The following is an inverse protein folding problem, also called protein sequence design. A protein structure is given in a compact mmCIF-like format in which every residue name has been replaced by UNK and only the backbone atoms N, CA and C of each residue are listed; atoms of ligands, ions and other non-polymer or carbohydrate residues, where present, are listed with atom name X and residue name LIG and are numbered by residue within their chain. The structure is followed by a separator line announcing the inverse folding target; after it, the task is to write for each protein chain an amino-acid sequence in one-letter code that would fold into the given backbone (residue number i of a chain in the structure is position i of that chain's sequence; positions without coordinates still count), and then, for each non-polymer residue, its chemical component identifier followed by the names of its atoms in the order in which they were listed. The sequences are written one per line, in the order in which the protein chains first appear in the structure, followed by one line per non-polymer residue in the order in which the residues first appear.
data_IF_480621666282
#
_entry.id   IF_480621666282
#
_cell.length_a   1.000
_cell.length_b   1.000
_cell.length_c   1.000
_cell.angle_alpha   90.00
_cell.angle_beta   90.00
_cell.angle_gamma   90.00
#
_symmetry.space_group_name_H-M   'P 1'
#
loop_
_entity.id
_entity.type
_entity.pdbx_description
1 polymer ?
#
# COMPACT_ATOMS: atom_id res chain seq x y z
N UNK A 1 3.24 25.19 -11.91
CA UNK A 1 4.40 24.80 -11.62
C UNK A 1 4.51 22.90 -11.84
N UNK A 2 3.72 22.60 -11.00
CA UNK A 2 3.97 20.70 -10.98
C UNK A 2 4.70 20.50 -12.73
N UNK A 3 4.03 20.40 -13.71
CA UNK A 3 4.53 19.97 -15.15
C UNK A 3 6.29 20.57 -14.94
N UNK A 4 6.54 21.52 -14.89
CA UNK A 4 8.37 21.78 -15.01
C UNK A 4 8.91 20.63 -14.02
N UNK A 5 8.40 20.14 -12.31
CA UNK A 5 9.15 19.57 -11.59
C UNK A 5 8.81 17.85 -12.34
N UNK A 6 7.52 17.81 -12.69
CA UNK A 6 7.02 16.32 -12.39
C UNK A 6 7.34 15.41 -14.40
N UNK A 7 7.57 16.64 -14.96
CA UNK A 7 7.94 16.25 -16.79
C UNK A 7 8.90 16.67 -17.31
N UNK A 8 9.03 18.15 -17.35
CA UNK A 8 10.27 18.67 -17.83
C UNK A 8 11.57 18.50 -16.79
N UNK A 9 11.41 18.35 -15.70
CA UNK A 9 13.03 18.20 -14.65
C UNK A 9 12.85 16.81 -14.14
N UNK A 10 11.97 15.81 -14.50
CA UNK A 10 11.51 14.56 -13.40
C UNK A 10 12.79 14.14 -13.19
N UNK A 11 13.71 13.88 -13.89
CA UNK A 11 14.93 13.50 -13.37
C UNK A 11 16.13 13.64 -12.25
N UNK A 12 15.57 15.15 -12.49
CA UNK A 12 16.48 16.19 -11.42
C UNK A 12 15.61 15.99 -9.68
N UNK A 13 14.16 16.30 -9.58
CA UNK A 13 13.55 15.82 -8.67
C UNK A 13 12.90 14.31 -8.25
N UNK A 14 13.56 13.33 -8.79
CA UNK A 14 12.71 12.05 -9.19
C UNK A 14 13.58 11.49 -7.48
N UNK A 15 14.45 11.83 -6.91
CA UNK A 15 15.01 11.59 -5.45
C UNK A 15 13.98 11.78 -4.70
N UNK A 16 14.21 10.57 -3.61
CA UNK A 16 13.18 10.28 -2.43
C UNK A 16 13.88 11.40 -1.20
N UNK A 17 13.56 12.07 -0.19
CA UNK A 17 13.98 12.45 0.97
C UNK A 17 14.35 11.05 1.92
N UNK A 18 15.28 10.98 2.60
CA UNK A 18 15.68 10.20 3.18
C UNK A 18 14.94 10.25 5.35
N UNK A 19 14.02 10.40 5.32
CA UNK A 19 13.22 10.24 6.31
C UNK A 19 13.61 8.83 7.28
N UNK A 20 13.57 9.47 8.90
CA UNK A 20 14.00 8.38 9.65
C UNK A 20 12.93 6.89 9.48
N UNK A 21 11.63 7.69 9.65
CA UNK A 21 10.63 6.43 9.46
C UNK A 21 10.45 5.62 8.59
N UNK A 22 11.28 5.95 6.86
CA UNK A 22 11.70 5.45 5.94
C UNK A 22 12.26 4.08 5.91
N UNK A 23 13.91 4.64 6.93
CA UNK A 23 14.75 3.91 6.75
C UNK A 23 13.83 2.38 7.78
N UNK A 24 12.97 2.99 8.41
CA UNK A 24 12.72 1.38 9.53
C UNK A 24 11.56 0.12 8.53
N UNK A 25 11.05 1.35 7.90
CA UNK A 25 9.40 0.69 7.28
C UNK A 25 9.81 0.65 5.47
N UNK A 26 10.91 0.99 4.86
CA UNK A 26 11.41 0.76 3.45
C UNK A 26 12.90 -0.22 3.18
N UNK A 27 12.68 -0.98 4.65
CA UNK A 27 14.39 -1.95 4.57
C UNK A 27 14.87 -0.89 4.26
N UNK A 28 15.59 -0.02 4.66
CA UNK A 28 17.05 1.16 4.31
C UNK A 28 16.87 1.66 3.44
N UNK A 29 15.31 2.21 2.78
CA UNK A 29 15.03 2.72 1.58
C UNK A 29 15.61 1.84 0.41
N UNK A 30 15.16 0.70 0.74
CA UNK A 30 15.09 -0.50 -0.74
C UNK A 30 13.72 -0.93 -1.21
N UNK A 31 12.67 -0.04 -0.87
CA UNK A 31 11.49 0.13 -1.30
C UNK A 31 11.30 1.02 -2.98
N UNK A 32 10.48 0.84 -3.72
CA UNK A 32 10.44 1.65 -5.04
C UNK A 32 9.44 2.76 -4.85
N UNK A 33 9.08 2.65 -3.77
CA UNK A 33 8.25 4.02 -3.10
C UNK A 33 8.91 5.32 -2.85
N UNK A 34 10.25 4.81 -1.77
CA UNK A 34 11.00 5.56 -1.25
C UNK A 34 12.29 5.89 -1.16
N UNK A 35 12.96 4.69 -2.02
CA UNK A 35 14.35 4.58 -2.44
C UNK A 35 14.74 6.04 -3.09
N UNK A 36 16.26 6.54 -3.14
CA UNK A 36 16.64 7.48 -3.61
C UNK A 36 16.63 7.04 -5.15
N UNK A 37 16.33 8.04 -5.72
CA UNK A 37 16.80 7.88 -7.95
C UNK A 37 18.13 7.17 -7.44
N UNK A 38 18.06 6.18 -8.53
CA UNK A 38 19.67 5.76 -8.96
C UNK A 38 18.96 4.38 -9.68
N UNK A 39 20.67 3.76 -10.11
CA UNK A 39 20.09 2.64 -10.52
C UNK A 39 19.65 1.25 -10.16
N UNK A 40 19.19 1.33 -9.04
CA UNK A 40 18.16 0.23 -7.94
C UNK A 40 16.95 0.64 -8.41
N UNK A 41 16.78 1.83 -8.43
CA UNK A 41 15.51 2.26 -8.46
C UNK A 41 14.37 2.32 -9.74
N UNK A 42 15.55 2.58 -11.10
CA UNK A 42 15.17 2.66 -12.32
C UNK A 42 14.75 0.61 -12.31
N UNK A 43 15.64 0.04 -11.79
CA UNK A 43 15.72 -1.60 -12.13
C UNK A 43 14.39 -1.84 -11.67
N UNK A 44 14.13 -1.81 -9.97
CA UNK A 44 12.80 -2.17 -9.76
C UNK A 44 11.56 -1.49 -10.21
N UNK A 45 12.02 -0.01 -10.66
CA UNK A 45 10.31 0.28 -10.99
C UNK A 45 10.03 0.08 -12.55
N UNK A 46 11.20 -0.59 -13.46
CA UNK A 46 10.95 -1.41 -14.70
C UNK A 46 10.42 -2.66 -14.46
N UNK A 47 10.71 -3.45 -13.56
CA UNK A 47 10.33 -4.82 -13.10
C UNK A 47 8.26 -4.55 -13.04
N UNK A 48 8.54 -3.38 -11.79
CA UNK A 48 7.06 -3.46 -11.34
C UNK A 48 6.67 -2.92 -12.45
N UNK A 49 6.73 -1.92 -13.26
CA UNK A 49 5.51 -1.93 -14.62
C UNK A 49 5.68 -2.86 -15.72
N UNK A 50 7.02 -3.20 -15.71
CA UNK A 50 6.72 -4.84 -17.24
C UNK A 50 6.06 -6.23 -16.96
N UNK A 51 6.35 -6.25 -15.61
CA UNK A 51 5.97 -7.48 -15.08
C UNK A 51 4.80 -7.83 -14.13
N UNK A 52 4.96 -6.46 -12.80
CA UNK A 52 3.78 -6.78 -11.84
C UNK A 52 2.76 -6.20 -12.61
N UNK A 53 2.65 -4.74 -13.14
CA UNK A 53 1.66 -4.24 -13.35
C UNK A 53 1.18 -4.00 -14.51
N UNK A 54 1.63 -4.96 -15.86
CA UNK A 54 1.49 -4.59 -17.01
C UNK A 54 -0.39 -5.21 -17.16
N UNK A 55 -0.15 -4.87 -18.33
CA UNK A 55 -1.92 -4.82 -18.67
C UNK A 55 -1.87 -6.40 -18.64
N UNK A 56 -1.60 -7.60 -19.23
CA UNK A 56 -1.77 -8.80 -19.40
C UNK A 56 -1.90 -9.21 -17.68
N UNK A 57 -1.26 -8.66 -16.45
CA UNK A 57 -1.62 -9.26 -14.95
C UNK A 57 -2.46 -8.50 -14.95
N UNK A 58 -2.88 -7.30 -15.48
CA UNK A 58 -4.06 -6.18 -14.71
C UNK A 58 -5.49 -7.32 -14.98
N UNK A 59 -5.23 -7.62 -16.12
CA UNK A 59 -6.58 -8.45 -17.14
C UNK A 59 -6.65 -9.87 -16.43
N UNK A 60 -5.21 -10.71 -15.63
CA UNK A 60 -5.69 -11.50 -15.36
C UNK A 60 -5.79 -11.36 -13.92
N UNK A 61 -5.87 -10.42 -13.19
CA UNK A 61 -6.86 -9.89 -11.84
C UNK A 61 -7.80 -9.50 -12.04
N UNK A 62 -8.57 -9.89 -13.00
CA UNK A 62 -9.78 -9.31 -13.01
C UNK A 62 -10.68 -10.34 -12.18
N UNK A 63 -10.50 -11.27 -12.40
CA UNK A 63 -12.00 -12.05 -11.71
C UNK A 63 -12.00 -12.06 -10.28
N UNK A 64 -10.42 -11.62 -9.26
CA UNK A 64 -10.26 -11.20 -8.44
C UNK A 64 -11.17 -10.08 -7.98
N UNK A 65 -10.88 -9.04 -9.22
CA UNK A 65 -11.75 -7.54 -8.55
C UNK A 65 -13.26 -7.33 -8.54
N UNK A 66 -13.69 -8.63 -9.85
CA UNK A 66 -15.53 -8.69 -9.53
C UNK A 66 -15.64 -9.49 -8.57
N UNK A 67 -15.04 -10.76 -7.83
CA UNK A 67 -15.47 -11.09 -6.86
C UNK A 67 -15.49 -10.76 -5.74
N UNK A 68 -14.24 -10.42 -5.09
CA UNK A 68 -14.33 -9.12 -4.27
C UNK A 68 -15.40 -8.10 -4.07
N UNK A 69 -15.73 -7.37 -5.39
CA UNK A 69 -16.87 -6.72 -5.16
C UNK A 69 -17.72 -7.09 -5.33
N UNK A 70 -18.49 -8.29 -5.38
CA UNK A 70 -19.76 -8.63 -5.29
C UNK A 70 -19.83 -9.25 -4.11
N UNK A 71 -18.51 -9.49 -2.91
CA UNK A 71 -18.68 -10.12 -1.41
C UNK A 71 -18.82 -8.55 -1.07
N UNK A 72 -18.16 -7.56 -1.50
CA UNK A 72 -18.41 -6.30 -0.79
C UNK A 72 -19.69 -5.91 -0.72
N UNK A 73 -20.20 -5.73 -1.94
CA UNK A 73 -21.83 -5.11 -2.11
C UNK A 73 -23.03 -6.16 -1.34
N UNK A 74 -22.48 -7.60 -1.52
CA UNK A 74 -23.74 -8.38 -0.85
C UNK A 74 -23.74 -8.14 0.87
N UNK A 75 -22.60 -8.01 1.48
CA UNK A 75 -21.55 -7.56 2.54
C UNK A 75 -22.38 -5.91 2.91
N UNK A 76 -22.44 -5.09 2.23
CA UNK A 76 -23.29 -4.07 2.35
C UNK A 76 -24.93 -3.88 2.74
N UNK A 77 -25.58 -5.44 1.42
CA UNK A 77 -26.78 -4.88 1.34
C UNK A 77 -26.92 -6.24 2.81
N UNK A 78 -26.40 -6.29 3.45
CA UNK A 78 -26.81 -6.83 4.68
C UNK A 78 -26.85 -5.20 5.95
N UNK A 79 -26.48 -4.35 5.44
CA UNK A 79 -26.85 -3.11 6.60
C UNK A 79 -28.20 -1.91 5.23
N UNK A 80 -28.91 -2.77 4.29
CA UNK A 80 -29.89 -1.88 3.90
C UNK A 80 -31.35 -1.23 4.80
N UNK A 81 -30.93 0.03 4.92
CA UNK A 81 -32.04 0.87 5.92
C UNK A 81 -30.86 1.56 6.73
N UNK A 82 -30.10 1.02 7.23
CA UNK A 82 -29.59 2.06 8.10
C UNK A 82 -28.18 2.61 7.63
N UNK A 83 -27.47 3.44 8.73
CA UNK A 83 -26.50 4.23 7.88
C UNK A 83 -24.64 3.40 8.39
N UNK A 84 -24.27 3.20 7.51
CA UNK A 84 -23.14 2.19 7.35
C UNK A 84 -21.86 3.36 6.98
N UNK A 85 -20.63 3.40 8.03
CA UNK A 85 -19.12 4.02 7.80
C UNK A 85 -18.71 3.29 6.71
N UNK A 86 -18.41 4.00 5.59
CA UNK A 86 -17.85 3.12 4.33
C UNK A 86 -16.18 2.97 4.60
N UNK A 87 -15.68 3.89 5.57
CA UNK A 87 -13.95 3.60 6.01
C UNK A 87 -13.81 2.31 5.90
N UNK A 88 -13.97 1.46 6.97
CA UNK A 88 -13.62 0.42 7.02
C UNK A 88 -13.46 -0.79 6.35
N UNK A 89 -14.77 -0.86 5.54
CA UNK A 89 -15.24 -1.15 4.29
C UNK A 89 -14.36 -1.64 3.65
N UNK A 90 -14.21 0.25 2.90
CA UNK A 90 -13.66 0.16 2.17
C UNK A 90 -12.17 -0.43 2.29
N UNK A 91 -11.32 -0.09 3.40
CA UNK A 91 -10.02 -0.20 3.80
C UNK A 91 -9.96 -2.23 3.61
N UNK A 92 -10.65 -2.73 4.24
CA UNK A 92 -10.82 -4.35 3.93
C UNK A 92 -10.96 -4.71 2.51
N UNK A 93 -11.57 -4.04 1.71
CA UNK A 93 -12.40 -4.29 0.34
C UNK A 93 -10.65 -4.37 -0.66
N UNK A 94 -9.77 -3.09 -0.37
CA UNK A 94 -8.80 -2.60 -0.99
C UNK A 94 -8.13 -3.85 -0.87
N UNK A 95 -7.54 -3.81 0.96
CA UNK A 95 -6.65 -4.89 1.41
C UNK A 95 -7.02 -6.44 0.72
N UNK A 96 -8.23 -7.04 0.43
CA UNK A 96 -8.21 -8.35 0.39
C UNK A 96 -8.19 -8.40 -1.35
N UNK A 97 -8.28 -7.39 -2.19
CA UNK A 97 -8.16 -7.23 -3.46
C UNK A 97 -6.50 -7.33 -3.57
N UNK A 98 -5.70 -6.77 -2.65
CA UNK A 98 -4.62 -6.50 -3.30
C UNK A 98 -3.55 -7.56 -2.62
N UNK A 99 -4.22 -8.54 -1.67
CA UNK A 99 -3.82 -9.92 -0.91
C UNK A 99 -3.84 -10.97 -2.01
N UNK A 100 -5.09 -11.14 -2.16
CA UNK A 100 -5.51 -11.74 -2.94
C UNK A 100 -4.41 -11.96 -4.29
N UNK A 101 -4.39 -10.54 -5.22
CA UNK A 101 -3.58 -10.42 -6.19
C UNK A 101 -2.27 -10.83 -5.86
N UNK A 102 -1.37 -10.56 -4.73
CA UNK A 102 -0.35 -10.94 -4.58
C UNK A 102 0.18 -12.24 -4.08
N UNK A 103 -0.98 -12.88 -3.50
CA UNK A 103 -0.42 -14.26 -2.92
C UNK A 103 -1.34 -15.16 -3.27
N UNK A 104 -2.15 -14.86 -4.75
CA UNK A 104 -3.18 -15.86 -5.51
C UNK A 104 -3.65 -17.04 -4.90
N UNK A 105 -4.02 -16.83 -3.47
CA UNK A 105 -4.89 -17.45 -3.07
C UNK A 105 -6.47 -16.60 -2.51
N UNK A 106 -7.27 -16.95 -1.60
CA UNK A 106 -8.09 -16.41 -0.97
C UNK A 106 -7.47 -16.58 0.86
N UNK A 107 -6.99 -16.03 0.97
CA UNK A 107 -6.55 -16.06 2.46
C UNK A 107 -7.42 -15.52 3.26
N UNK A 108 -8.29 -14.98 3.10
CA UNK A 108 -9.35 -14.06 4.14
C UNK A 108 -10.95 -15.01 3.58
N UNK A 109 -11.29 -16.15 4.59
CA UNK A 109 -12.85 -15.90 4.14
C UNK A 109 -13.30 -16.27 5.55
N UNK A 110 -14.46 -15.30 5.24
CA UNK A 110 -15.49 -15.48 6.49
C UNK A 110 -16.04 -16.96 6.59
N UNK A 111 -15.86 -17.51 6.49
CA UNK A 111 -16.22 -19.16 6.32
C UNK A 111 -15.45 -19.74 7.30
N UNK A 112 -16.18 -19.84 8.47
CA UNK A 112 -15.40 -20.94 9.37
C UNK A 112 -14.46 -21.92 9.45
N UNK A 113 -14.42 -22.71 7.66
CA UNK A 113 -14.06 -24.33 7.41
C UNK A 113 -12.95 -23.99 6.87
N UNK A 114 -11.78 -22.58 6.42
CA UNK A 114 -11.25 -22.50 5.57
C UNK A 114 -10.11 -21.72 6.66
N UNK A 115 -8.76 -22.43 6.73
CA UNK A 115 -7.80 -21.40 7.52
C UNK A 115 -7.21 -20.67 7.23
N UNK A 116 -7.67 -19.29 7.55
CA UNK A 116 -7.09 -18.26 6.64
C UNK A 116 -5.62 -18.39 7.24
N UNK A 117 -4.53 -18.14 6.98
CA UNK A 117 -3.59 -17.78 7.15
C UNK A 117 -2.93 -16.93 7.98
N UNK A 118 -3.59 -15.26 7.87
CA UNK A 118 -4.15 -14.28 8.37
C UNK A 118 -5.15 -13.67 8.57
N UNK A 119 -4.95 -12.92 9.63
CA UNK A 119 -6.64 -12.31 9.95
C UNK A 119 -6.38 -10.86 9.12
N UNK A 120 -7.68 -10.72 9.08
CA UNK A 120 -7.62 -9.35 8.15
C UNK A 120 -8.01 -8.52 9.32
N UNK A 121 -8.35 -8.31 10.07
CA UNK A 121 -8.52 -7.39 11.31
C UNK A 121 -7.39 -7.23 11.69
N UNK A 122 -6.47 -8.04 11.97
CA UNK A 122 -4.94 -8.07 12.26
C UNK A 122 -3.71 -6.75 11.59
N UNK A 123 -4.23 -7.71 9.95
CA UNK A 123 -3.37 -6.99 8.90
C UNK A 123 -4.33 -5.24 8.42
N UNK A 124 -5.26 -5.04 9.05
CA UNK A 124 -5.81 -3.55 8.63
C UNK A 124 -5.58 -2.75 9.97
N UNK A 125 -5.16 -3.64 11.01
CA UNK A 125 -4.64 -2.68 11.80
C UNK A 125 -2.79 -2.77 11.80
N UNK A 126 -2.18 -3.32 11.17
CA UNK A 126 -0.76 -3.23 10.54
C UNK A 126 -0.49 -2.31 9.58
N UNK A 127 -1.77 -2.10 8.78
CA UNK A 127 -2.08 -1.04 6.95
C UNK A 127 -2.20 0.13 8.15
N UNK A 128 -3.03 0.58 9.14
CA UNK A 128 -3.26 1.68 10.09
C UNK A 128 -1.96 2.21 10.68
N UNK A 129 -1.43 1.30 11.25
CA UNK A 129 -0.10 1.76 12.16
C UNK A 129 0.68 2.05 11.31
N UNK A 130 0.92 1.29 10.04
CA UNK A 130 1.85 1.63 9.21
C UNK A 130 2.14 3.26 8.57
N UNK A 131 0.73 3.70 8.23
CA UNK A 131 0.46 4.95 7.68
C UNK A 131 0.02 5.99 8.92
N UNK A 132 0.06 5.92 9.89
CA UNK A 132 0.28 6.35 11.46
C UNK A 132 1.66 6.52 11.46
N UNK A 133 2.94 5.72 11.39
CA UNK A 133 4.05 6.09 11.47
C UNK A 133 4.94 6.89 10.34
N UNK A 134 4.38 6.51 9.28
CA UNK A 134 4.73 6.94 7.92
C UNK A 134 4.52 8.42 8.35
N UNK A 135 3.34 9.20 8.48
CA UNK A 135 2.66 10.68 8.48
C UNK A 135 3.38 11.22 10.35
N UNK A 136 4.31 10.43 10.78
CA UNK A 136 4.68 10.85 12.38
C UNK A 136 5.60 11.60 12.24
N UNK A 137 5.81 12.60 13.13
CA UNK A 137 6.60 14.00 13.26
C UNK A 137 8.11 13.60 14.02
N UNK A 138 9.15 13.43 12.86
CA UNK A 138 10.05 13.18 13.99
C UNK A 138 11.44 14.39 13.73
N UNK A 139 11.58 15.07 15.00
CA UNK A 139 12.39 16.25 14.92
C UNK A 139 13.96 16.02 14.23
N UNK A 140 14.34 14.69 13.76
CA UNK A 140 15.73 14.87 13.69
C UNK A 140 15.48 14.79 11.71
N UNK A 141 14.38 14.54 11.87
CA UNK A 141 14.03 14.77 10.04
C UNK A 141 14.17 16.47 9.73
N UNK A 142 14.37 17.43 10.42
CA UNK A 142 14.12 18.93 10.13
C UNK A 142 15.74 19.21 10.99
N UNK A 143 15.59 19.02 12.07
CA UNK A 143 16.93 19.40 12.94
C UNK A 143 17.62 18.13 13.17
N UNK A 144 18.42 17.68 12.24
CA UNK A 144 19.40 16.74 12.53
C UNK A 144 20.33 16.17 14.16
N UNK A 145 20.58 17.35 14.48
CA UNK A 145 21.13 17.35 15.88
C UNK A 145 20.37 16.79 17.17
N UNK A 146 18.71 17.02 16.94
CA UNK A 146 18.08 16.14 17.92
C UNK A 146 17.30 15.02 17.32
N UNK A 147 17.89 14.25 16.95
CA UNK A 147 17.31 12.63 15.96
C UNK A 147 17.37 12.00 17.83
N UNK A 148 18.38 12.36 18.83
CA UNK A 148 18.21 11.72 19.43
C UNK A 148 16.76 11.85 20.62
N UNK A 149 15.74 12.72 20.11
CA UNK A 149 14.16 13.01 20.60
C UNK A 149 13.47 12.28 19.87
N UNK A 150 14.17 11.80 18.71
CA UNK A 150 12.83 11.02 18.09
C UNK A 150 11.61 9.71 18.36
N UNK A 151 10.79 9.89 18.17
CA UNK A 151 9.79 9.01 19.00
C UNK A 151 9.94 7.55 18.52
#
# INVERSE_FOLDING_TARGET
MARQFLKVNNAIFASRPTFAAYKHISYNYSDVSFSPYGPYWREARKIYITKVLNDKKLESFEKIRVEERRCFLTHLQSFSGKPVVLRDHLSRYTLSITCRMIFKGKYFTELEDDKSIVDMDELVEIVEEWFLLNGAFNIGDWIPWLNFLDL
#
